data_IF_377433275035
#
_entry.id   IF_377433275035
#
_cell.length_a   1.000
_cell.length_b   1.000
_cell.length_c   1.000
_cell.angle_alpha   90.00
_cell.angle_beta   90.00
_cell.angle_gamma   90.00
#
_symmetry.space_group_name_H-M   'P 1'
#
loop_
_entity.id
_entity.type
_entity.pdbx_description
1 polymer ?
#
# COMPACT_ATOMS: atom_id res chain seq x y z
N UNK A 1 -9.33 -11.23 0.78
CA UNK A 1 -8.19 -12.06 0.41
C UNK A 1 -7.85 -12.33 1.64
N UNK A 2 -6.90 -13.98 1.55
CA UNK A 2 -6.49 -14.32 2.59
C UNK A 2 -5.97 -13.68 3.93
N UNK A 3 -6.10 -13.62 5.19
CA UNK A 3 -5.54 -13.29 6.39
C UNK A 3 -4.38 -14.40 6.97
N UNK A 4 -3.04 -14.06 7.58
CA UNK A 4 -2.56 -14.56 8.61
C UNK A 4 -2.29 -13.72 9.75
N UNK A 5 -2.30 -14.38 10.93
CA UNK A 5 -2.19 -13.67 12.74
C UNK A 5 -1.50 -13.85 12.75
N UNK A 6 -0.62 -12.83 13.55
CA UNK A 6 0.48 -12.85 13.76
C UNK A 6 0.79 -12.31 14.96
N UNK A 7 0.85 -12.65 16.14
CA UNK A 7 0.53 -11.91 17.93
C UNK A 7 -0.46 -11.05 17.74
N UNK A 8 -1.76 -11.81 17.22
CA UNK A 8 -2.88 -11.07 17.48
C UNK A 8 -3.64 -10.05 16.11
N UNK A 9 -2.39 -9.81 15.22
CA UNK A 9 -3.12 -8.97 14.13
C UNK A 9 -2.94 -9.70 13.10
N UNK A 10 -3.90 -9.20 12.10
CA UNK A 10 -4.42 -10.05 11.28
C UNK A 10 -3.59 -8.88 10.07
N UNK A 11 -2.63 -10.26 9.11
CA UNK A 11 -2.06 -9.33 7.99
C UNK A 11 -2.51 -10.27 6.67
N UNK A 12 -2.16 -9.32 5.36
CA UNK A 12 -2.94 -9.75 3.89
C UNK A 12 -1.70 -10.11 3.38
N UNK A 13 -0.10 -9.64 3.47
CA UNK A 13 0.51 -9.68 2.68
C UNK A 13 1.91 -8.52 3.03
N UNK A 14 2.33 -8.86 1.91
CA UNK A 14 4.25 -7.63 2.36
C UNK A 14 3.86 -6.93 1.14
N UNK A 15 4.36 -5.77 1.41
CA UNK A 15 4.81 -5.23 0.30
C UNK A 15 6.40 -4.50 -0.04
N UNK A 16 6.92 -5.01 -1.55
CA UNK A 16 7.80 -5.24 -1.31
C UNK A 16 8.41 -4.36 -2.33
N UNK A 17 9.55 -2.63 -2.07
CA UNK A 17 10.06 -1.96 -2.85
C UNK A 17 11.36 -2.41 -2.75
N UNK A 18 11.78 -3.33 -3.75
CA UNK A 18 13.04 -3.55 -4.50
C UNK A 18 14.29 -2.28 -4.40
N UNK A 19 13.37 -1.12 -5.28
CA UNK A 19 14.76 -0.03 -4.79
C UNK A 19 15.49 0.52 -3.66
N UNK A 20 14.11 0.23 -2.67
CA UNK A 20 14.59 1.06 -1.52
C UNK A 20 15.26 -0.33 -0.18
N UNK A 21 14.79 -1.77 -0.89
CA UNK A 21 15.41 -2.20 -0.09
C UNK A 21 14.28 -2.97 1.03
N UNK A 22 12.91 -2.30 0.99
CA UNK A 22 12.18 -2.47 1.66
C UNK A 22 11.17 -3.49 1.97
N UNK A 23 10.65 -4.37 2.53
CA UNK A 23 9.95 -4.67 2.94
C UNK A 23 8.73 -4.64 4.30
N UNK A 24 7.73 -4.36 3.84
CA UNK A 24 6.69 -3.65 4.74
C UNK A 24 5.72 -4.50 4.52
N UNK A 25 5.04 -4.99 6.40
CA UNK A 25 3.91 -6.19 6.47
C UNK A 25 2.48 -5.02 6.32
N UNK A 26 1.98 -5.67 5.67
CA UNK A 26 0.61 -5.07 5.82
C UNK A 26 -0.81 -5.37 6.18
N UNK A 27 -1.56 -4.98 7.00
CA UNK A 27 -2.65 -5.54 8.14
C UNK A 27 -3.46 -5.41 6.99
N UNK A 28 -4.50 -6.41 7.71
CA UNK A 28 -6.08 -6.75 7.18
C UNK A 28 -6.67 -5.72 6.92
N UNK A 29 -6.70 -4.50 7.72
CA UNK A 29 -7.78 -3.39 8.26
C UNK A 29 -6.62 -2.02 8.63
N UNK A 30 -6.81 -1.16 8.27
CA UNK A 30 -5.84 -0.24 8.82
C UNK A 30 -6.57 0.62 10.07
N UNK A 31 -5.89 1.19 11.15
CA UNK A 31 -6.37 2.16 12.52
C UNK A 31 -5.34 2.94 12.93
N UNK A 32 -5.72 3.96 13.58
CA UNK A 32 -5.02 5.00 14.01
C UNK A 32 -3.37 4.28 14.32
N UNK A 33 -4.16 3.06 15.65
CA UNK A 33 -3.18 2.83 16.36
C UNK A 33 -2.30 1.74 15.75
N UNK A 34 -2.92 1.28 14.99
CA UNK A 34 -1.90 0.08 13.73
C UNK A 34 -0.99 0.76 13.20
N UNK A 35 -1.07 1.83 12.14
CA UNK A 35 -0.28 2.64 11.63
C UNK A 35 1.06 2.62 11.88
N UNK A 36 1.09 3.13 13.52
CA UNK A 36 2.53 2.67 14.20
C UNK A 36 3.05 1.48 13.94
N UNK A 37 2.51 0.55 13.80
CA UNK A 37 3.28 -1.01 13.42
C UNK A 37 3.42 -1.15 12.32
N UNK A 38 2.47 -1.20 11.28
CA UNK A 38 3.37 -1.51 9.90
C UNK A 38 1.62 -0.81 8.90
N UNK A 39 1.86 -0.71 7.47
CA UNK A 39 0.98 -0.60 6.76
C UNK A 39 -0.47 -1.48 6.97
N UNK A 40 -1.70 -0.49 6.13
CA UNK A 40 -2.84 -1.22 6.74
C UNK A 40 -3.65 -1.16 5.39
N UNK A 41 -4.94 -2.22 4.98
CA UNK A 41 -5.39 -1.86 3.54
C UNK A 41 -6.31 -1.15 4.29
N UNK A 42 -6.97 0.12 3.51
CA UNK A 42 -7.95 1.20 4.01
C UNK A 42 -9.33 0.48 3.22
N UNK A 43 -8.85 0.15 1.67
CA UNK A 43 -10.30 -0.48 1.02
C UNK A 43 -9.63 -1.40 0.23
N UNK A 44 -10.60 -2.33 -0.84
CA UNK A 44 -10.34 -3.02 -1.82
C UNK A 44 -9.49 -3.91 -2.12
N UNK A 45 -9.11 -4.99 -2.88
CA UNK A 45 -8.06 -5.86 -3.32
C UNK A 45 -7.21 -6.03 -4.37
N UNK A 46 -6.24 -6.53 -4.13
CA UNK A 46 -5.42 -7.11 -5.53
C UNK A 46 -6.10 -7.71 -6.02
N UNK A 47 -7.10 -8.67 -6.23
CA UNK A 47 -7.70 -9.72 -6.98
C UNK A 47 -9.06 -8.63 -7.60
N UNK A 48 -9.38 -7.65 -6.96
CA UNK A 48 -9.91 -7.10 -7.63
C UNK A 48 -9.26 -5.79 -8.50
N UNK A 49 -7.99 -5.51 -8.36
CA UNK A 49 -7.29 -4.22 -8.89
C UNK A 49 -7.92 -3.08 -8.68
N UNK A 50 -7.95 -2.68 -7.57
CA UNK A 50 -8.32 -1.81 -6.56
C UNK A 50 -8.04 -1.50 -5.32
N UNK A 51 -6.89 -1.87 -4.29
CA UNK A 51 -6.35 -1.88 -3.59
C UNK A 51 -6.10 -0.72 -3.00
N UNK A 52 -6.45 -0.33 -1.85
CA UNK A 52 -5.93 1.17 -1.33
C UNK A 52 -5.24 0.64 0.35
N UNK A 53 -4.02 1.37 0.15
CA UNK A 53 -2.95 1.24 1.28
C UNK A 53 -2.68 1.94 2.31
N UNK A 54 -2.65 2.64 3.53
CA UNK A 54 -2.64 3.44 4.11
C UNK A 54 -1.16 2.98 5.18
N UNK A 55 -0.16 4.15 4.93
CA UNK A 55 0.87 4.35 5.18
C UNK A 55 1.26 5.24 6.62
N UNK A 56 1.80 5.34 7.83
CA UNK A 56 1.86 6.57 8.29
C UNK A 56 3.06 7.39 8.32
N UNK A 57 3.48 8.52 8.29
CA UNK A 57 4.82 8.84 7.94
C UNK A 57 5.79 8.88 9.03
N UNK A 58 5.69 7.85 9.23
CA UNK A 58 7.41 7.25 10.14
C UNK A 58 8.76 7.01 9.26
N UNK A 59 10.01 7.30 9.47
CA UNK A 59 10.74 7.29 8.67
C UNK A 59 11.00 5.67 8.49
N UNK A 60 10.90 4.92 9.01
CA UNK A 60 10.70 3.37 8.79
C UNK A 60 9.89 2.94 7.47
N UNK A 61 8.47 3.73 7.72
CA UNK A 61 7.67 3.32 6.90
C UNK A 61 7.79 3.72 5.06
N UNK A 62 6.30 4.68 5.26
CA UNK A 62 5.95 5.50 4.37
C UNK A 62 6.80 6.52 3.82
N UNK A 63 7.97 7.27 5.03
CA UNK A 63 8.64 8.23 4.26
C UNK A 63 9.67 7.84 3.32
N UNK A 64 9.70 7.02 3.18
CA UNK A 64 10.95 6.16 1.91
C UNK A 64 9.99 5.97 1.07
N UNK A 65 8.98 5.71 0.87
CA UNK A 65 8.35 5.74 -0.15
C UNK A 65 7.65 6.99 -1.08
N UNK A 66 7.95 8.15 -0.36
CA UNK A 66 7.98 9.24 -0.96
C UNK A 66 9.35 9.44 -2.03
N UNK A 67 9.99 8.59 -1.99
CA UNK A 67 11.40 9.21 -2.60
C UNK A 67 11.30 7.97 -4.14
N UNK A 68 10.13 7.56 -4.12
CA UNK A 68 9.71 6.78 -5.25
C UNK A 68 9.10 7.61 -6.60
N UNK A 69 9.82 7.38 -8.10
CA UNK A 69 9.29 8.02 -9.43
C UNK A 69 7.92 7.08 -9.76
N UNK A 70 7.84 8.28 -11.10
CA UNK A 70 6.95 7.26 -11.26
C UNK A 70 8.11 6.62 -12.53
N UNK A 71 7.02 4.75 -12.72
CA UNK A 71 7.66 3.93 -13.13
C UNK A 71 8.83 2.82 -12.24
N UNK A 72 8.71 3.14 -11.03
CA UNK A 72 9.49 2.75 -9.76
C UNK A 72 8.82 1.30 -9.48
N UNK A 73 9.02 0.20 -9.28
CA UNK A 73 8.26 -0.96 -9.34
C UNK A 73 8.08 -1.01 -7.66
N UNK A 74 7.18 -1.73 -7.44
CA UNK A 74 6.53 -1.99 -6.03
C UNK A 74 6.06 -3.51 -6.32
N UNK A 75 6.12 -4.25 -5.21
CA UNK A 75 5.41 -5.66 -5.39
C UNK A 75 4.22 -6.03 -3.85
N UNK A 76 3.67 -6.44 -4.15
CA UNK A 76 3.00 -6.88 -3.12
C UNK A 76 2.64 -8.89 -3.46
N UNK A 77 3.16 -9.19 -2.18
CA UNK A 77 2.87 -10.22 -1.76
C UNK A 77 2.05 -11.10 -0.90
N UNK A 78 0.99 -11.78 -1.37
CA UNK A 78 -0.34 -11.86 -0.25
C UNK A 78 0.66 -13.33 0.17
N UNK A 79 -0.35 -13.59 1.44
CA UNK A 79 -0.32 -14.43 2.80
C UNK A 79 -0.12 -16.00 1.95
N UNK A 80 -0.65 -16.36 1.08
CA UNK A 80 -0.40 -17.44 -0.18
C UNK A 80 0.52 -17.55 -0.92
N UNK A 81 1.58 -16.39 -1.03
CA UNK A 81 2.61 -16.48 -1.62
C UNK A 81 2.14 -15.97 -3.24
N UNK A 82 1.40 -15.61 -3.58
CA UNK A 82 0.83 -14.94 -4.84
C UNK A 82 1.70 -13.19 -5.11
N UNK A 83 2.28 -13.66 -6.05
CA UNK A 83 3.00 -11.98 -6.48
C UNK A 83 2.24 -11.22 -6.95
N UNK A 84 2.17 -9.72 -6.91
CA UNK A 84 1.64 -8.60 -7.68
C UNK A 84 2.79 -7.59 -7.94
N UNK A 85 3.09 -7.51 -9.46
CA UNK A 85 3.62 -6.66 -9.50
C UNK A 85 3.39 -5.01 -10.16
N UNK A 86 3.40 -4.20 -9.43
CA UNK A 86 3.13 -3.10 -9.88
C UNK A 86 4.16 -1.76 -10.48
N UNK A 87 3.77 -0.93 -11.32
CA UNK A 87 4.43 0.19 -11.01
C UNK A 87 3.81 1.22 -10.65
N UNK A 88 4.67 2.54 -10.42
CA UNK A 88 3.78 3.95 -9.77
C UNK A 88 3.45 4.58 -11.51
N UNK A 89 2.36 5.04 -11.57
CA UNK A 89 2.01 5.49 -12.81
C UNK A 89 1.68 6.88 -12.81
N UNK A 90 1.10 7.52 -11.54
CA UNK A 90 0.93 8.81 -11.40
C UNK A 90 1.28 9.23 -9.53
N UNK A 91 1.61 10.67 -9.43
CA UNK A 91 2.07 10.99 -7.83
C UNK A 91 0.74 11.93 -7.83
N UNK A 92 0.26 11.78 -6.91
CA UNK A 92 -1.05 13.09 -6.72
C UNK A 92 -0.68 13.37 -5.24
N UNK A 93 -0.70 14.81 -4.84
CA UNK A 93 -1.44 15.03 -3.46
C UNK A 93 -2.68 15.90 -2.86
N UNK A 94 -3.01 15.12 -2.45
CA UNK A 94 -4.90 15.25 -1.87
C UNK A 94 -5.14 15.53 -0.57
N UNK A 95 -6.12 16.79 -0.94
CA UNK A 95 -6.30 17.24 0.65
C UNK A 95 -7.07 16.59 1.38
N UNK A 96 -6.13 16.32 2.57
CA UNK A 96 -6.51 15.53 3.62
C UNK A 96 -7.77 15.07 3.79
N UNK A 97 -8.83 15.89 3.55
CA UNK A 97 -10.63 15.47 3.72
C UNK A 97 -11.09 15.01 2.82
N UNK A 98 -10.42 15.09 1.37
CA UNK A 98 -10.98 14.57 0.19
C UNK A 98 -11.02 13.07 -0.12
N UNK A 99 -11.69 12.44 1.06
CA UNK A 99 -11.90 10.80 0.57
C UNK A 99 -12.43 10.36 -0.74
N UNK A 100 -12.86 11.08 -1.18
CA UNK A 100 -13.45 10.59 -2.93
C UNK A 100 -12.58 10.54 -3.72
N UNK A 101 -11.39 11.54 -3.61
CA UNK A 101 -10.36 11.64 -4.73
C UNK A 101 -9.28 10.56 -4.16
N UNK A 102 -9.34 10.14 -2.75
CA UNK A 102 -8.31 8.92 -2.64
C UNK A 102 -8.97 7.69 -3.18
N UNK A 103 -10.32 7.52 -3.09
CA UNK A 103 -10.79 6.48 -4.56
C UNK A 103 -11.16 6.78 -5.85
N UNK A 104 -10.83 7.77 -6.31
CA UNK A 104 -11.11 8.24 -7.70
C UNK A 104 -10.28 7.51 -8.88
N UNK A 105 -10.53 7.03 -9.56
CA UNK A 105 -9.60 6.95 -11.00
C UNK A 105 -9.97 5.20 -10.74
N UNK A 106 -9.12 4.64 -11.55
CA UNK A 106 -9.30 3.11 -12.03
C UNK A 106 -7.96 2.19 -11.69
N UNK A 107 -7.29 2.56 -10.55
CA UNK A 107 -5.61 2.48 -10.04
C UNK A 107 -5.62 1.06 -9.40
N UNK A 108 -5.43 0.30 -10.00
CA UNK A 108 -4.76 -1.24 -9.26
C UNK A 108 -4.56 -1.21 -7.71
N UNK A 109 -3.65 0.03 -7.74
CA UNK A 109 -3.04 -0.07 -6.37
C UNK A 109 -2.83 1.59 -6.12
N UNK A 110 -3.58 1.81 -4.78
CA UNK A 110 -2.70 3.50 -4.54
C UNK A 110 -2.29 3.43 -2.92
N UNK A 111 -0.87 3.70 -2.77
CA UNK A 111 -0.51 4.10 -1.79
C UNK A 111 -0.46 5.13 -0.96
N UNK A 112 -1.08 5.67 -0.04
CA UNK A 112 -1.43 7.17 0.54
C UNK A 112 -0.72 7.21 1.92
N UNK A 113 -0.27 8.16 2.29
CA UNK A 113 0.26 8.73 3.39
C UNK A 113 -1.12 9.30 4.32
N UNK A 114 -0.93 9.45 5.62
CA UNK A 114 -1.76 9.91 6.82
C UNK A 114 -1.04 10.85 7.23
N UNK A 115 -0.71 11.88 6.79
CA UNK A 115 -0.09 12.80 7.88
C UNK A 115 -0.54 13.73 8.95
N UNK A 116 -0.16 13.99 10.01
CA UNK A 116 0.08 14.44 11.20
C UNK A 116 -0.63 15.91 10.58
N UNK A 117 -2.01 16.17 11.30
CA UNK A 117 -2.29 17.44 11.18
C UNK A 117 -2.73 17.62 9.81
N UNK A 118 -3.46 16.50 9.13
CA UNK A 118 -4.31 16.20 8.09
C UNK A 118 -4.39 17.22 6.92
N UNK A 119 -3.11 18.11 6.32
CA UNK A 119 -3.30 19.27 5.86
C UNK A 119 -3.17 18.38 4.61
N UNK A 120 -2.60 17.76 3.50
CA UNK A 120 -2.33 17.08 2.42
C UNK A 120 -2.20 15.66 2.40
N UNK A 121 -2.39 14.67 1.97
CA UNK A 121 -1.92 13.61 1.66
C UNK A 121 -1.36 12.86 0.20
N UNK A 122 -0.16 12.26 0.37
CA UNK A 122 0.48 11.69 -0.58
C UNK A 122 -0.27 10.31 -1.18
N UNK A 123 -0.25 10.31 -2.60
CA UNK A 123 -1.18 9.16 -2.99
C UNK A 123 0.01 9.07 -3.93
N UNK A 124 0.34 7.38 -4.23
CA UNK A 124 1.44 6.67 -5.22
C UNK A 124 -0.11 5.81 -5.89
N UNK A 125 0.03 6.09 -7.42
CA UNK A 125 -1.33 5.54 -8.11
C UNK A 125 -0.78 4.49 -9.01
N UNK A 126 -0.66 3.23 -8.83
CA UNK A 126 -0.12 2.09 -9.58
C UNK A 126 -0.67 1.22 -10.35
N UNK A 127 -0.29 1.25 -11.67
CA UNK A 127 -0.72 -0.17 -12.39
C UNK A 127 -0.22 -1.56 -12.25
N UNK A 128 -0.63 -2.55 -12.00
CA UNK A 128 -0.42 -4.25 -12.23
C UNK A 128 -0.06 -4.12 -13.50
N UNK A 129 0.94 -4.65 -13.65
CA UNK A 129 2.25 -5.18 -14.89
C UNK A 129 2.19 -6.90 -14.84
N UNK A 130 2.00 -7.60 -13.69
CA UNK A 130 2.63 -8.80 -13.59
C UNK A 130 1.84 -9.31 -12.45
N UNK A 131 1.96 -10.46 -12.87
CA UNK A 131 0.95 -11.30 -11.57
C UNK A 131 1.90 -12.83 -11.65
N UNK A 132 2.16 -13.29 -10.59
CA UNK A 132 2.81 -14.80 -10.38
C UNK A 132 2.26 -15.74 -9.40
N UNK A 133 1.44 -16.63 -9.78
CA UNK A 133 1.08 -17.34 -8.60
C UNK A 133 1.83 -18.00 -7.80
N UNK A 134 1.85 -18.23 -6.40
CA UNK A 134 2.64 -18.93 -5.40
C UNK A 134 2.90 -19.99 -5.28
N UNK A 135 3.89 -20.53 -5.50
CA UNK A 135 4.39 -22.02 -5.71
C UNK A 135 3.55 -22.57 -3.93
N UNK A 136 2.90 -23.77 -3.53
CA UNK A 136 2.44 -24.52 -2.77
C UNK A 136 3.54 -25.30 -2.71
#
# INVERSE_FOLDING_TARGET
MQTKTIDGIKYIGVLEVPELSLQLPVMSHWSLAGLKIALGRYKGSVYKRNIIIAGHNYRSHFSRLKTLDIGSKIWFIDVEGNRFEYKVSDIEIIKGTNVKQMEKGKWDMTLFTCTYGGQNRMALRCTLINAVAGEN
#
